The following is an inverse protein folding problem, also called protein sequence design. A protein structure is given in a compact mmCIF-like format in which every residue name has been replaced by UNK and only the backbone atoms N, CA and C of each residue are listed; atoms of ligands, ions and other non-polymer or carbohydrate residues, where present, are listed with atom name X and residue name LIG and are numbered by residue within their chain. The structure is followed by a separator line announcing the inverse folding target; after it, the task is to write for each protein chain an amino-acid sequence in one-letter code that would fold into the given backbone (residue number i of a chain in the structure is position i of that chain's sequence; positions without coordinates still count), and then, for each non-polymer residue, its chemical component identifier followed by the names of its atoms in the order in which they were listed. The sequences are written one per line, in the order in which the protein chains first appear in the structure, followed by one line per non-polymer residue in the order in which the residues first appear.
data_IF_333633127453
#
_entry.id   IF_333633127453
#
_cell.length_a   1.000
_cell.length_b   1.000
_cell.length_c   1.000
_cell.angle_alpha   90.00
_cell.angle_beta   90.00
_cell.angle_gamma   90.00
#
_symmetry.space_group_name_H-M   'P 1'
#
loop_
_entity.id
_entity.type
_entity.pdbx_description
1 polymer ?
#
# COMPACT_ATOMS: atom_id res chain seq x y z
N UNK A 1 23.36 6.76 1.90
CA UNK A 1 23.44 5.80 1.10
C UNK A 1 23.86 6.14 -0.03
N UNK A 2 24.95 5.11 -0.47
CA UNK A 2 25.62 4.94 -2.28
C UNK A 2 24.93 4.89 -2.58
N UNK A 3 25.20 4.88 -4.28
CA UNK A 3 24.34 4.53 -5.23
C UNK A 3 24.22 3.22 -5.87
N UNK A 4 25.99 2.81 -5.49
CA UNK A 4 25.62 1.36 -6.32
C UNK A 4 25.17 0.37 -4.97
N UNK A 5 25.04 0.80 -3.69
CA UNK A 5 23.95 0.11 -2.56
C UNK A 5 22.84 -0.20 -3.11
N UNK A 6 22.20 0.86 -3.38
CA UNK A 6 20.71 1.30 -3.80
C UNK A 6 20.50 0.66 -5.57
N UNK A 7 21.26 0.85 -6.38
CA UNK A 7 21.28 0.14 -7.48
C UNK A 7 21.09 -1.22 -7.35
N UNK A 8 22.61 -2.13 -6.32
CA UNK A 8 21.90 -3.67 -6.01
C UNK A 8 20.74 -3.81 -5.19
N UNK A 9 20.22 -2.96 -4.53
CA UNK A 9 18.85 -3.33 -3.75
C UNK A 9 17.64 -3.21 -5.01
N UNK A 10 17.84 -2.09 -5.73
CA UNK A 10 16.93 -2.30 -7.01
C UNK A 10 16.64 -3.53 -7.47
N UNK A 11 18.19 -3.91 -8.37
CA UNK A 11 18.37 -4.87 -8.74
C UNK A 11 17.97 -6.53 -8.23
N UNK A 12 17.54 -6.69 -6.60
CA UNK A 12 17.67 -7.76 -5.95
C UNK A 12 15.97 -7.77 -5.92
N UNK A 13 15.67 -6.53 -5.09
CA UNK A 13 13.99 -6.59 -5.41
C UNK A 13 12.78 -6.26 -6.10
N UNK A 14 13.32 -6.10 -7.06
CA UNK A 14 12.23 -6.14 -8.58
C UNK A 14 12.51 -7.68 -9.28
N UNK A 15 13.44 -8.40 -8.61
CA UNK A 15 13.04 -9.99 -9.16
C UNK A 15 11.64 -10.51 -8.43
N UNK A 16 11.09 -9.77 -7.67
CA UNK A 16 9.86 -10.11 -7.29
C UNK A 16 8.78 -10.46 -7.94
N UNK A 17 8.40 -9.17 -8.35
CA UNK A 17 7.53 -8.89 -9.30
C UNK A 17 7.89 -9.11 -10.83
N UNK A 18 9.23 -9.25 -11.31
CA UNK A 18 9.69 -9.73 -12.49
C UNK A 18 9.21 -11.59 -12.31
N UNK A 19 9.31 -12.45 -11.25
CA UNK A 19 8.87 -14.06 -10.78
C UNK A 19 7.56 -13.90 -11.41
N UNK A 20 6.81 -13.33 -11.09
CA UNK A 20 5.48 -12.95 -11.17
C UNK A 20 4.78 -12.70 -12.30
N UNK A 21 6.03 -12.38 -13.43
CA UNK A 21 5.73 -12.18 -14.70
C UNK A 21 5.31 -10.49 -15.03
N UNK A 22 5.51 -9.59 -13.99
CA UNK A 22 5.10 -7.96 -14.14
C UNK A 22 6.65 -7.70 -14.16
N UNK A 23 7.90 -8.14 -14.71
CA UNK A 23 9.06 -7.48 -15.48
C UNK A 23 8.52 -6.65 -16.03
N UNK A 24 7.88 -6.21 -17.06
CA UNK A 24 7.29 -5.35 -17.93
C UNK A 24 7.06 -4.24 -17.42
N UNK A 25 6.46 -4.27 -16.18
CA UNK A 25 5.83 -2.62 -15.78
C UNK A 25 6.85 -2.58 -14.62
N UNK A 26 7.43 -3.50 -13.83
CA UNK A 26 8.04 -3.15 -12.88
C UNK A 26 9.59 -4.18 -12.33
N UNK A 27 10.32 -4.07 -13.75
CA UNK A 27 11.49 -4.83 -14.03
C UNK A 27 12.57 -3.40 -13.63
N UNK A 28 13.83 -4.26 -13.12
CA UNK A 28 14.87 -3.23 -13.42
C UNK A 28 15.33 -3.30 -15.01
N UNK A 29 15.92 -1.61 -15.05
CA UNK A 29 16.21 -1.00 -15.60
C UNK A 29 17.30 -0.48 -15.38
N UNK A 30 18.51 0.03 -16.29
CA UNK A 30 19.53 0.71 -15.70
C UNK A 30 19.20 1.94 -15.31
N UNK A 31 18.17 2.47 -16.07
CA UNK A 31 17.79 4.15 -15.59
C UNK A 31 16.82 4.22 -14.38
N UNK A 32 16.19 3.00 -13.94
CA UNK A 32 15.47 2.95 -12.67
C UNK A 32 15.86 3.55 -11.49
N UNK A 33 17.67 3.52 -11.38
CA UNK A 33 17.94 4.23 -10.20
C UNK A 33 17.91 5.53 -10.47
N UNK A 34 18.16 6.22 -11.42
CA UNK A 34 18.19 7.92 -12.09
C UNK A 34 16.36 8.61 -11.85
N UNK A 35 15.82 7.28 -11.97
CA UNK A 35 14.38 7.89 -12.16
C UNK A 35 13.72 8.11 -10.32
N UNK A 36 14.72 7.00 -9.39
CA UNK A 36 13.93 7.42 -8.29
C UNK A 36 14.58 8.59 -7.35
N UNK A 37 15.83 8.94 -7.18
CA UNK A 37 16.93 10.14 -7.14
C UNK A 37 17.57 11.12 -8.09
N UNK A 38 17.72 12.45 -7.53
CA UNK A 38 18.27 13.39 -8.75
C UNK A 38 19.70 12.67 -8.58
N UNK A 39 20.47 13.23 -9.19
CA UNK A 39 21.97 12.79 -9.71
C UNK A 39 22.85 13.50 -8.69
N UNK A 40 22.40 13.78 -7.42
CA UNK A 40 23.61 13.88 -6.64
C UNK A 40 23.95 13.48 -5.81
N UNK A 41 25.49 13.60 -5.44
CA UNK A 41 26.75 12.45 -5.13
C UNK A 41 26.48 11.42 -3.45
N UNK A 42 25.15 11.95 -2.76
CA UNK A 42 24.99 11.00 -1.37
C UNK A 42 23.63 11.47 -1.44
N UNK A 43 22.66 10.24 -1.23
CA UNK A 43 20.68 9.71 -0.66
C UNK A 43 21.70 10.10 0.78
N UNK A 44 20.92 11.00 1.43
CA UNK A 44 20.65 10.24 2.85
C UNK A 44 19.15 9.43 3.22
N UNK A 45 19.14 8.92 4.42
CA UNK A 45 18.08 8.20 4.89
C UNK A 45 16.54 8.58 4.65
N UNK A 46 16.46 9.66 5.36
CA UNK A 46 15.59 10.87 5.08
C UNK A 46 14.99 10.93 3.77
N UNK A 47 15.96 11.19 2.51
CA UNK A 47 15.62 11.50 1.11
C UNK A 47 14.90 10.05 0.52
N UNK A 48 15.74 9.11 0.46
CA UNK A 48 15.24 7.82 0.64
C UNK A 48 13.97 7.59 1.20
N UNK A 49 13.30 7.64 2.53
CA UNK A 49 12.22 7.74 2.94
C UNK A 49 11.37 8.41 2.23
N UNK A 50 11.54 9.81 2.35
CA UNK A 50 10.93 10.40 0.93
C UNK A 50 10.43 10.26 -0.25
N UNK A 51 10.93 9.63 -0.84
CA UNK A 51 11.30 9.12 -2.27
C UNK A 51 10.36 7.71 -2.22
N UNK A 52 10.14 7.09 -1.39
CA UNK A 52 9.24 5.74 -1.19
C UNK A 52 8.22 6.45 -0.80
N UNK A 53 7.85 6.88 0.42
CA UNK A 53 6.20 6.98 0.87
C UNK A 53 6.46 8.84 0.02
N UNK A 54 6.61 9.10 -1.49
CA UNK A 54 5.86 9.85 -1.99
C UNK A 54 4.76 9.44 -2.89
N UNK A 55 4.03 10.49 -2.93
CA UNK A 55 2.45 10.18 -3.88
C UNK A 55 2.59 10.46 -4.91
N UNK A 56 2.62 9.95 -5.92
CA UNK A 56 2.77 8.74 -6.12
C UNK A 56 4.12 8.42 -6.11
N UNK A 57 4.40 7.10 -5.42
CA UNK A 57 5.83 6.24 -5.33
C UNK A 57 6.66 6.41 -6.50
N UNK A 58 7.94 6.18 -6.85
CA UNK A 58 8.97 6.29 -8.36
C UNK A 58 7.85 4.58 -8.76
N UNK A 59 7.53 4.69 -10.08
CA UNK A 59 6.87 3.55 -10.48
C UNK A 59 7.27 1.99 -10.15
N UNK A 60 9.07 2.18 -10.13
CA UNK A 60 9.36 0.33 -9.82
C UNK A 60 9.34 0.36 -8.67
N UNK A 61 8.38 0.83 -7.56
CA UNK A 61 8.55 0.57 -6.20
C UNK A 61 7.14 0.24 -5.45
N UNK A 62 6.32 1.27 -6.73
CA UNK A 62 4.70 1.21 -6.41
C UNK A 62 4.02 0.34 -5.63
N UNK A 63 4.44 -1.06 -5.73
CA UNK A 63 4.27 -2.47 -5.65
C UNK A 63 4.46 -2.44 -3.91
N UNK A 64 5.50 -2.00 -3.46
CA UNK A 64 6.03 -2.23 -1.93
C UNK A 64 5.78 -1.65 -0.57
N UNK A 65 4.77 -0.57 -1.18
CA UNK A 65 3.40 0.21 -0.26
C UNK A 65 2.37 -0.71 -0.49
N UNK A 66 2.56 -1.10 -1.49
CA UNK A 66 0.77 -1.89 -1.77
C UNK A 66 0.95 -2.93 -1.19
N UNK A 67 1.80 -4.16 -1.16
CA UNK A 67 2.13 -5.08 -0.69
C UNK A 67 1.73 -5.18 0.88
N UNK A 68 2.30 -3.71 2.14
CA UNK A 68 2.11 -3.47 3.11
C UNK A 68 0.79 -2.68 3.11
N UNK A 69 0.11 -2.52 2.45
CA UNK A 69 -1.40 -2.13 2.20
C UNK A 69 -2.50 -3.19 2.45
N UNK A 70 -2.28 -4.36 1.38
CA UNK A 70 -2.46 -5.13 1.14
C UNK A 70 -2.91 -6.40 2.45
N UNK A 71 -1.22 -6.69 3.10
CA UNK A 71 -1.34 -6.93 4.35
C UNK A 71 -1.91 -6.58 5.52
N UNK A 72 -2.01 -5.20 5.71
CA UNK A 72 -3.04 -4.71 6.66
C UNK A 72 -4.36 -4.81 6.55
N UNK A 73 -4.80 -5.10 5.28
CA UNK A 73 -6.42 -5.16 5.45
C UNK A 73 -6.58 -6.34 4.55
N UNK A 74 -5.96 -7.79 4.70
CA UNK A 74 -6.13 -8.87 4.73
C UNK A 74 -7.32 -9.72 5.60
N UNK A 75 -7.21 -8.92 6.62
CA UNK A 75 -8.16 -9.49 7.75
C UNK A 75 -8.97 -8.93 8.07
N UNK A 76 -9.26 -7.99 7.88
CA UNK A 76 -10.33 -6.59 7.32
C UNK A 76 -11.69 -7.02 7.20
N UNK A 77 -12.77 -7.11 7.98
CA UNK A 77 -13.71 -7.89 7.74
C UNK A 77 -15.18 -6.75 7.48
N UNK A 78 -15.63 -6.63 6.68
CA UNK A 78 -16.74 -5.85 6.04
C UNK A 78 -18.25 -6.73 6.14
N UNK A 79 -19.18 -6.38 7.37
CA UNK A 79 -20.49 -6.56 7.38
C UNK A 79 -21.34 -6.24 6.34
N UNK A 80 -20.75 -5.76 4.91
CA UNK A 80 -21.64 -5.35 3.93
C UNK A 80 -21.96 -5.83 2.81
N UNK A 81 -22.97 -6.30 2.47
CA UNK A 81 -23.22 -6.70 0.96
C UNK A 81 -22.31 -6.19 -0.21
N UNK A 82 -21.81 -6.91 -0.89
CA UNK A 82 -20.94 -6.12 -2.47
C UNK A 82 -21.97 -5.98 -3.51
N UNK A 83 -22.50 -4.77 -4.28
CA UNK A 83 -23.65 -4.86 -5.10
C UNK A 83 -23.65 -5.14 -5.97
N UNK A 84 -22.27 -5.71 -6.81
CA UNK A 84 -22.05 -6.85 -7.72
C UNK A 84 -22.36 -8.14 -7.63
N UNK A 85 -21.30 -8.85 -6.90
CA UNK A 85 -21.05 -10.00 -6.81
C UNK A 85 -22.43 -10.93 -5.87
N UNK A 86 -22.73 -10.00 -4.96
CA UNK A 86 -23.76 -10.37 -3.90
C UNK A 86 -23.33 -10.74 -3.08
N UNK A 87 -22.05 -11.28 -2.43
CA UNK A 87 -21.27 -11.68 -1.46
C UNK A 87 -21.76 -11.00 -0.27
N UNK A 88 -22.44 -11.51 0.51
CA UNK A 88 -22.76 -10.79 2.59
C UNK A 88 -22.38 -9.89 2.35
N UNK A 89 -20.91 -10.69 2.78
CA UNK A 89 -19.39 -9.64 3.54
C UNK A 89 -18.11 -9.66 2.67
N UNK A 90 -17.71 -8.88 2.97
CA UNK A 90 -16.29 -8.24 2.04
C UNK A 90 -14.99 -8.22 2.99
N UNK A 91 -14.06 -9.12 2.62
CA UNK A 91 -12.41 -9.45 3.39
C UNK A 91 -11.83 -7.95 2.09
N UNK A 92 -10.72 -7.75 2.97
CA UNK A 92 -9.86 -6.85 2.33
C UNK A 92 -10.59 -5.23 2.39
N UNK A 93 -9.84 -4.91 0.59
CA UNK A 93 -10.25 -3.37 0.85
C UNK A 93 -12.14 -3.38 0.82
N UNK A 94 -12.64 -2.58 1.35
CA UNK A 94 -14.05 -1.93 0.52
C UNK A 94 -13.73 -0.63 -0.38
N UNK A 95 -14.50 -0.41 -1.31
CA UNK A 95 -14.77 0.68 -2.44
C UNK A 95 -16.05 0.52 -2.05
N UNK A 96 -16.63 2.70 -1.48
CA UNK A 96 -18.12 2.85 -1.30
C UNK A 96 -18.13 4.13 -3.22
N UNK A 97 -19.58 4.01 -3.88
CA UNK A 97 -18.86 4.71 -4.89
C UNK A 97 -19.51 5.87 -3.94
N UNK A 98 -19.24 7.22 -4.53
CA UNK A 98 -19.35 8.97 -4.34
C UNK A 98 -20.45 9.22 -4.76
N UNK A 99 -20.88 8.77 -5.82
CA UNK A 99 -21.83 9.34 -6.80
C UNK A 99 -23.35 8.56 -6.26
N UNK A 100 -23.19 6.86 -6.33
CA UNK A 100 -24.30 6.27 -6.88
C UNK A 100 -24.88 6.02 -4.76
N UNK A 101 -25.77 5.99 -4.45
CA UNK A 101 -26.96 5.65 -3.75
C UNK A 101 -26.23 4.47 -2.84
N UNK A 102 -25.55 3.75 -1.57
CA UNK A 102 -25.23 2.85 -1.01
C UNK A 102 -24.66 1.75 -2.20
N UNK A 103 -24.08 2.37 -3.36
CA UNK A 103 -22.98 0.92 -3.92
C UNK A 103 -21.49 0.97 -3.59
N UNK A 104 -21.64 -0.02 -3.62
CA UNK A 104 -19.97 -0.59 -2.54
C UNK A 104 -19.65 -1.72 -3.69
N UNK A 105 -18.77 -1.99 -3.96
CA UNK A 105 -17.75 -3.23 -4.18
C UNK A 105 -16.55 -3.55 -2.95
N UNK A 106 -16.76 -5.21 -3.50
CA UNK A 106 -15.86 -5.63 -2.72
C UNK A 106 -14.12 -5.71 -3.79
N UNK A 107 -12.86 -6.01 -2.96
CA UNK A 107 -11.91 -5.55 -3.51
C UNK A 107 -11.47 -6.17 -4.78
N UNK A 108 -12.20 -7.41 -5.34
CA UNK A 108 -12.08 -7.93 -6.34
C UNK A 108 -12.84 -7.12 -7.52
N UNK A 109 -14.36 -7.01 -7.20
CA UNK A 109 -15.15 -6.69 -8.24
C UNK A 109 -14.59 -4.86 -8.99
N UNK A 110 -14.41 -4.67 -7.80
CA UNK A 110 -13.79 -3.02 -8.13
C UNK A 110 -11.99 -3.28 -9.11
N UNK A 111 -11.12 -4.06 -8.53
CA UNK A 111 -10.08 -4.12 -9.63
C UNK A 111 -10.23 -4.69 -11.20
N UNK A 112 -11.05 -5.16 -10.92
CA UNK A 112 -11.74 -6.11 -12.10
C UNK A 112 -12.84 -5.52 -13.26
N UNK A 113 -12.83 -4.32 -12.78
CA UNK A 113 -14.11 -3.05 -13.00
C UNK A 113 -15.18 -3.58 -13.47
N UNK A 114 -16.49 -4.27 -12.36
CA UNK A 114 -17.21 -4.44 -12.03
C UNK A 114 -18.12 -3.58 -12.27
N UNK A 115 -19.10 -3.22 -13.20
CA UNK A 115 -20.14 -2.26 -13.00
C UNK A 115 -21.55 -2.70 -13.17
N UNK A 116 -22.79 -2.35 -12.24
CA UNK A 116 -24.22 -2.69 -12.53
C UNK A 116 -25.49 -1.52 -12.59
N UNK A 117 -26.67 -1.77 -13.02
CA UNK A 117 -27.57 -0.70 -12.88
C UNK A 117 -26.64 0.37 -13.20
N UNK A 118 -27.18 1.68 -11.74
CA UNK A 118 -26.57 3.10 -12.42
C UNK A 118 -25.28 3.06 -11.95
N UNK A 119 -24.62 2.03 -11.61
CA UNK A 119 -23.23 2.76 -11.62
C UNK A 119 -22.12 2.44 -12.59
N UNK A 120 -20.87 3.43 -12.91
CA UNK A 120 -20.72 3.56 -13.74
C UNK A 120 -19.00 3.29 -13.76
N UNK A 121 -17.88 2.61 -14.00
CA UNK A 121 -16.84 2.71 -13.36
C UNK A 121 -15.87 4.08 -13.85
N UNK A 122 -16.89 5.47 -14.26
CA UNK A 122 -16.22 6.91 -14.33
C UNK A 122 -16.25 7.24 -12.83
N UNK A 123 -17.78 6.64 -12.23
CA UNK A 123 -17.72 7.44 -10.84
C UNK A 123 -16.54 6.99 -9.67
N UNK A 124 -15.87 7.95 -9.18
CA UNK A 124 -15.37 8.40 -8.32
C UNK A 124 -15.66 6.69 -6.69
N UNK A 125 -14.83 6.29 -7.01
CA UNK A 125 -14.88 5.32 -5.30
C UNK A 125 -13.54 5.92 -4.48
N UNK A 126 -14.36 5.76 -3.10
CA UNK A 126 -13.60 5.85 -2.21
C UNK A 126 -13.40 4.56 -1.84
N UNK A 127 -11.89 4.45 -1.40
CA UNK A 127 -11.50 2.95 -0.82
C UNK A 127 -11.89 3.63 0.95
N UNK A 128 -12.01 1.84 1.30
CA UNK A 128 -12.12 1.69 3.29
C UNK A 128 -11.17 0.77 3.07
N UNK A 129 -10.16 1.46 4.64
CA UNK A 129 -9.33 -0.04 5.40
C UNK A 129 -9.54 -0.59 6.56
N UNK A 130 -10.65 0.13 6.99
CA UNK A 130 -11.07 -0.24 8.37
C UNK A 130 -12.68 -0.79 8.55
N UNK A 131 -13.13 -0.95 9.15
CA UNK A 131 -14.67 -1.46 10.08
C UNK A 131 -14.57 -0.78 10.80
N UNK A 132 -15.15 0.22 10.61
CA UNK A 132 -16.07 1.36 12.13
C UNK A 132 -17.75 0.95 12.37
N UNK A 133 -18.11 0.33 13.00
CA UNK A 133 -19.32 -0.20 13.77
C UNK A 133 -20.32 1.30 13.49
N UNK A 134 -21.23 1.18 13.22
CA UNK A 134 -22.09 2.16 13.19
C UNK A 134 -22.28 2.99 14.53
N UNK A 135 -22.63 2.07 15.65
CA UNK A 135 -22.65 2.21 17.01
C UNK A 135 -21.13 3.22 17.40
N UNK A 136 -20.07 3.00 17.12
CA UNK A 136 -18.91 3.22 17.49
C UNK A 136 -18.55 4.83 17.48
N UNK A 137 -19.77 5.76 16.52
CA UNK A 137 -19.90 6.66 15.85
C UNK A 137 -19.97 7.92 17.40
N UNK A 138 -20.93 7.22 18.63
CA UNK A 138 -20.66 8.40 19.51
C UNK A 138 -19.58 8.38 20.31
N UNK A 139 -18.61 7.14 20.19
CA UNK A 139 -17.67 7.36 21.18
C UNK A 139 -16.81 8.49 20.84
N UNK A 140 -16.16 8.43 19.05
CA UNK A 140 -15.39 9.46 18.34
C UNK A 140 -15.56 10.65 18.63
N UNK A 141 -17.05 11.17 18.46
CA UNK A 141 -17.81 12.37 18.71
C UNK A 141 -16.80 13.17 19.94
N UNK A 142 -17.32 12.18 21.40
CA UNK A 142 -16.92 12.23 22.81
C UNK A 142 -15.18 13.12 22.79
N UNK A 143 -13.99 11.84 22.41
CA UNK A 143 -12.75 12.23 22.29
C UNK A 143 -12.06 13.19 21.16
N UNK A 144 -12.91 13.90 20.43
CA UNK A 144 -12.58 15.18 19.39
C UNK A 144 -13.24 16.40 20.40
N UNK A 145 -13.95 16.04 21.39
CA UNK A 145 -14.12 17.41 22.45
C UNK A 145 -13.21 17.28 23.50
N UNK A 146 -12.39 16.77 23.20
CA UNK A 146 -11.53 16.81 24.59
C UNK A 146 -9.78 16.56 24.42
N UNK A 147 -9.64 16.76 22.92
CA UNK A 147 -8.47 16.46 22.13
C UNK A 147 -7.59 17.96 21.96
N UNK A 148 -7.31 18.90 22.71
CA UNK A 148 -6.34 20.20 22.14
C UNK A 148 -4.96 19.81 22.63
N UNK A 149 -4.27 19.15 21.29
CA UNK A 149 -3.22 19.43 20.97
C UNK A 149 -2.92 19.41 19.56
N UNK A 150 -2.76 20.04 18.18
CA UNK A 150 -2.04 20.14 17.18
C UNK A 150 -0.68 20.05 17.30
N UNK A 151 -0.25 18.65 17.42
CA UNK A 151 1.09 18.27 17.48
C UNK A 151 1.23 18.36 15.52
N UNK A 152 2.37 19.17 15.26
CA UNK A 152 2.75 19.13 13.67
C UNK A 152 3.87 18.02 13.96
N UNK A 153 3.51 16.79 14.16
CA UNK A 153 4.57 15.79 13.98
C UNK A 153 4.47 15.84 12.00
N UNK A 154 6.18 15.12 11.57
CA UNK A 154 6.32 14.72 10.22
C UNK A 154 5.61 13.74 9.72
N UNK A 155 5.32 13.69 8.61
CA UNK A 155 4.43 12.16 8.07
C UNK A 155 5.18 11.08 8.60
N UNK A 156 6.35 10.98 8.98
CA UNK A 156 6.99 9.60 8.65
C UNK A 156 8.25 10.09 10.18
N UNK A 157 9.19 9.01 10.77
CA UNK A 157 10.10 9.28 11.58
C UNK A 157 11.12 9.64 10.84
N UNK A 158 11.71 11.02 11.63
CA UNK A 158 12.92 11.78 10.84
C UNK A 158 14.39 11.50 11.51
N UNK A 159 15.30 10.75 10.50
CA UNK A 159 16.13 9.92 11.16
C UNK A 159 17.31 11.33 11.15
N UNK A 160 17.98 11.01 12.09
CA UNK A 160 19.58 12.02 12.20
C UNK A 160 20.34 11.71 11.26
N UNK A 161 21.20 12.61 10.36
CA UNK A 161 22.11 12.53 9.25
C UNK A 161 23.29 11.72 9.34
N UNK A 162 23.42 11.45 10.51
CA UNK A 162 24.90 10.21 11.07
C UNK A 162 24.22 9.45 11.60
N UNK A 163 23.80 7.83 10.48
CA UNK A 163 23.47 6.22 11.63
C UNK A 163 24.68 6.68 12.65
N UNK A 164 23.57 6.18 13.81
CA UNK A 164 24.27 5.50 14.79
C UNK A 164 24.73 3.97 14.63
N UNK A 165 25.95 3.75 15.67
CA UNK A 165 26.22 2.52 15.26
C UNK A 165 25.02 1.14 15.24
N UNK A 166 24.96 0.40 13.80
CA UNK A 166 24.71 -0.15 13.66
C UNK A 166 24.30 -1.21 14.91
N UNK A 167 23.72 -1.87 15.80
CA UNK A 167 23.41 -2.80 16.45
C UNK A 167 23.68 -3.87 16.23
N UNK A 168 24.23 -4.71 16.21
CA UNK A 168 24.80 -6.23 15.63
C UNK A 168 23.50 -7.33 16.07
N UNK A 169 23.27 -7.19 14.96
CA UNK A 169 22.02 -8.43 15.08
C UNK A 169 22.48 -9.80 14.30
N UNK A 170 23.60 -10.15 14.33
CA UNK A 170 24.50 -11.52 13.69
C UNK A 170 23.37 -12.57 14.39
N UNK A 171 23.25 -12.61 15.98
CA UNK A 171 22.35 -13.29 16.93
C UNK A 171 21.06 -13.54 17.08
N UNK A 172 20.12 -12.54 16.32
CA UNK A 172 18.96 -12.13 16.34
C UNK A 172 18.44 -13.89 15.22
N UNK A 173 17.85 -14.51 16.12
CA UNK A 173 16.82 -15.33 15.32
C UNK A 173 15.71 -14.87 15.51
N UNK A 174 15.05 -14.31 14.19
CA UNK A 174 13.59 -14.12 13.94
C UNK A 174 12.86 -15.53 14.01
N UNK A 175 11.63 -15.23 15.03
CA UNK A 175 10.74 -16.30 14.87
C UNK A 175 10.02 -16.15 13.15
N UNK A 176 10.43 -16.87 12.67
CA UNK A 176 9.65 -17.17 11.27
C UNK A 176 8.38 -16.82 11.82
N UNK A 177 7.76 -15.88 11.35
CA UNK A 177 6.16 -15.49 11.37
C UNK A 177 5.75 -16.71 9.72
N UNK A 178 5.08 -17.62 10.29
CA UNK A 178 5.09 -18.64 8.93
C UNK A 178 3.62 -17.79 7.63
N UNK A 179 2.96 -16.99 8.17
CA UNK A 179 1.18 -16.68 7.94
C UNK A 179 1.65 -15.90 6.76
N UNK A 180 2.85 -14.93 6.76
CA UNK A 180 2.70 -13.97 5.88
C UNK A 180 2.80 -14.47 3.98
N UNK A 181 3.63 -15.66 4.72
CA UNK A 181 4.24 -16.14 2.52
C UNK A 181 3.23 -17.06 2.35
N UNK A 182 2.29 -17.26 2.55
CA UNK A 182 1.28 -18.49 2.23
C UNK A 182 0.48 -18.30 0.64
N UNK A 183 0.23 -17.29 0.37
CA UNK A 183 -0.64 -16.64 -0.68
C UNK A 183 0.38 -15.76 -1.32
N UNK A 184 1.35 -15.60 -1.35
CA UNK A 184 2.41 -14.93 -2.08
C UNK A 184 1.59 -14.64 -3.69
N UNK A 185 1.66 -15.26 -4.26
CA UNK A 185 1.56 -15.06 -5.43
C UNK A 185 -0.41 -14.81 -5.84
N UNK A 186 -1.06 -14.78 -5.00
CA UNK A 186 -2.36 -14.65 -4.95
C UNK A 186 -2.45 -12.72 -4.48
N UNK A 187 -1.35 -12.25 -3.60
CA UNK A 187 -1.01 -11.17 -3.53
C UNK A 187 -0.79 -10.21 -3.92
N UNK A 188 0.29 -10.61 -5.11
CA UNK A 188 1.33 -9.89 -6.12
C UNK A 188 -0.41 -9.89 -7.41
N UNK A 189 -0.64 -10.90 -7.45
CA UNK A 189 -1.92 -10.56 -8.64
C UNK A 189 -2.65 -9.77 -7.92
N UNK A 190 -3.52 -9.78 -6.75
CA UNK A 190 -3.93 -8.65 -6.51
C UNK A 190 -3.41 -7.63 -6.35
N UNK A 191 -2.07 -6.88 -6.18
CA UNK A 191 -1.76 -6.02 -6.55
C UNK A 191 -1.66 -5.26 -8.09
N UNK A 192 -1.39 -5.72 -9.00
CA UNK A 192 -1.55 -5.69 -10.46
C UNK A 192 -2.83 -5.24 -10.71
N UNK A 193 -3.96 -6.12 -10.67
CA UNK A 193 -4.94 -5.61 -10.29
C UNK A 193 -5.70 -4.28 -9.74
N UNK A 194 -5.02 -3.99 -8.54
CA UNK A 194 -5.20 -2.64 -7.66
C UNK A 194 -4.26 -1.68 -8.49
N UNK A 195 -3.15 -1.50 -9.05
CA UNK A 195 -2.64 -0.76 -9.99
C UNK A 195 -3.18 -0.22 -11.20
N UNK A 196 -3.79 -1.54 -12.00
CA UNK A 196 -4.52 -1.30 -13.33
C UNK A 196 -6.06 -0.74 -13.26
N UNK A 197 -6.06 -0.60 -11.76
CA UNK A 197 -7.43 -0.05 -11.42
C UNK A 197 -7.53 1.47 -10.83
N UNK A 198 -6.22 2.16 -10.59
CA UNK A 198 -5.88 3.37 -10.30
C UNK A 198 -4.87 4.03 -11.59
N UNK A 199 -4.97 3.35 -12.62
CA UNK A 199 -4.18 3.80 -14.10
C UNK A 199 -5.29 4.41 -15.04
#
# INVERSE_FOLDING_TARGET
MIFTKFDQFLKEVLKLPTAVFEGPSFGYTEHSVRTCFPQQKKIMLNMFLDTLMADPPPQCLVWLPLMHRLAHVENVFHPVECSYCRCESMMGFRYRCQQCHNYQLCQNCFWRGHANGPHSNQHQMKEHSSWKSPAKKLSHAISKSLGCVPSREPPRPVFPEQPEKPLDLAHICYPFVPTLLSNWWDDFNEILLYCKSKT
#
